data_IF_518829729622
#
_entry.id   IF_518829729622
#
_cell.length_a   1.000
_cell.length_b   1.000
_cell.length_c   1.000
_cell.angle_alpha   90.00
_cell.angle_beta   90.00
_cell.angle_gamma   90.00
#
_symmetry.space_group_name_H-M   'P 1'
#
loop_
_entity.id
_entity.type
_entity.pdbx_description
1 polymer ?
2 non-polymer ?
3 water ?
#
# COMPACT_ATOMS: atom_id res chain seq x y z
N UNK A 2 -9.10 -20.84 -42.34
CA UNK A 2 -9.77 -19.63 -41.79
C UNK A 2 -8.97 -18.87 -40.69
N UNK A 3 -9.51 -17.73 -40.30
CA UNK A 3 -8.86 -16.83 -39.34
C UNK A 3 -9.00 -17.31 -37.89
N UNK A 4 -8.22 -16.71 -37.00
CA UNK A 4 -8.18 -17.12 -35.61
C UNK A 4 -9.58 -17.20 -34.96
N UNK A 5 -10.39 -16.17 -35.14
CA UNK A 5 -11.74 -16.13 -34.58
C UNK A 5 -12.65 -17.21 -35.17
N UNK A 6 -12.51 -17.46 -36.46
CA UNK A 6 -13.31 -18.52 -37.09
C UNK A 6 -13.01 -19.86 -36.43
N UNK A 7 -11.72 -20.13 -36.15
CA UNK A 7 -11.33 -21.39 -35.53
C UNK A 7 -11.89 -21.51 -34.13
N UNK A 8 -11.88 -20.40 -33.40
CA UNK A 8 -12.46 -20.33 -32.06
C UNK A 8 -13.95 -20.64 -32.15
N UNK A 9 -14.63 -20.02 -33.10
CA UNK A 9 -16.09 -20.28 -33.30
C UNK A 9 -16.37 -21.72 -33.67
N UNK A 10 -15.51 -22.32 -34.52
CA UNK A 10 -15.71 -23.72 -34.91
C UNK A 10 -15.42 -24.69 -33.74
N UNK A 11 -14.49 -24.33 -32.85
CA UNK A 11 -14.27 -25.15 -31.65
C UNK A 11 -15.43 -24.99 -30.67
N UNK A 12 -16.12 -23.86 -30.75
CA UNK A 12 -17.18 -23.53 -29.81
C UNK A 12 -16.66 -23.10 -28.44
N UNK A 13 -15.37 -22.79 -28.36
CA UNK A 13 -14.73 -22.46 -27.10
C UNK A 13 -13.60 -21.47 -27.25
N UNK A 14 -13.47 -20.63 -26.24
CA UNK A 14 -12.38 -19.68 -26.16
C UNK A 14 -11.43 -20.26 -25.15
N UNK A 15 -10.20 -20.57 -25.59
CA UNK A 15 -9.21 -21.21 -24.74
C UNK A 15 -8.40 -20.12 -24.07
N UNK A 16 -8.46 -20.08 -22.76
CA UNK A 16 -7.76 -19.03 -22.00
C UNK A 16 -6.85 -19.69 -21.01
N UNK A 17 -5.58 -19.30 -21.02
CA UNK A 17 -4.62 -19.85 -20.08
C UNK A 17 -4.39 -18.86 -18.94
N UNK A 18 -4.41 -19.39 -17.71
CA UNK A 18 -4.34 -18.59 -16.52
C UNK A 18 -3.43 -19.24 -15.50
N UNK A 19 -3.37 -18.61 -14.33
CA UNK A 19 -2.63 -19.10 -13.15
C UNK A 19 -3.62 -18.93 -12.01
N UNK A 20 -3.68 -19.89 -11.10
CA UNK A 20 -4.59 -19.83 -9.96
C UNK A 20 -4.16 -18.78 -8.92
N UNK A 21 -5.11 -17.93 -8.53
CA UNK A 21 -4.88 -16.83 -7.57
C UNK A 21 -6.24 -16.11 -7.29
N UNK A 22 -6.41 -15.56 -6.08
CA UNK A 22 -7.69 -14.85 -5.76
C UNK A 22 -7.98 -13.62 -6.67
N UNK A 23 -6.93 -13.04 -7.24
CA UNK A 23 -7.03 -11.88 -8.16
C UNK A 23 -7.26 -12.26 -9.62
N UNK A 24 -6.85 -13.47 -9.97
CA UNK A 24 -6.87 -13.92 -11.36
C UNK A 24 -7.98 -14.93 -11.56
N UNK A 25 -7.79 -16.11 -10.98
CA UNK A 25 -8.73 -17.22 -11.14
C UNK A 25 -8.70 -18.09 -9.90
N UNK A 26 -9.79 -18.10 -9.14
CA UNK A 26 -9.84 -18.91 -7.92
C UNK A 26 -11.07 -19.80 -7.91
N UNK A 27 -10.90 -21.03 -7.44
CA UNK A 27 -11.98 -22.01 -7.36
C UNK A 27 -12.01 -22.57 -5.94
N UNK A 28 -11.86 -21.69 -4.96
CA UNK A 28 -11.91 -22.10 -3.55
C UNK A 28 -13.33 -22.43 -3.07
N UNK A 29 -14.33 -22.15 -3.93
CA UNK A 29 -15.71 -22.52 -3.65
C UNK A 29 -16.43 -22.84 -4.96
N UNK A 30 -17.70 -23.22 -4.87
CA UNK A 30 -18.51 -23.58 -6.04
C UNK A 30 -18.39 -22.60 -7.22
N UNK A 31 -18.60 -21.30 -6.96
CA UNK A 31 -18.51 -20.28 -8.01
C UNK A 31 -17.05 -19.80 -8.17
N UNK A 32 -16.46 -19.98 -9.37
CA UNK A 32 -15.10 -19.45 -9.52
C UNK A 32 -15.09 -17.92 -9.45
N UNK A 33 -13.93 -17.35 -9.13
CA UNK A 33 -13.82 -15.90 -9.04
C UNK A 33 -12.45 -15.42 -9.53
N UNK A 34 -12.28 -14.11 -9.54
CA UNK A 34 -11.04 -13.48 -9.97
C UNK A 34 -11.37 -12.53 -11.08
N UNK A 35 -10.60 -11.47 -11.17
CA UNK A 35 -10.80 -10.44 -12.20
C UNK A 35 -10.67 -11.00 -13.62
N UNK A 36 -9.56 -11.72 -13.86
CA UNK A 36 -9.27 -12.31 -15.14
C UNK A 36 -10.34 -13.32 -15.52
N UNK A 37 -10.76 -14.16 -14.58
CA UNK A 37 -11.83 -15.11 -14.84
C UNK A 37 -13.13 -14.41 -15.28
N UNK A 38 -13.55 -13.40 -14.53
CA UNK A 38 -14.82 -12.70 -14.81
C UNK A 38 -14.75 -11.98 -16.12
N UNK A 39 -13.63 -11.33 -16.41
CA UNK A 39 -13.50 -10.64 -17.69
C UNK A 39 -13.45 -11.62 -18.87
N UNK A 40 -12.73 -12.72 -18.70
CA UNK A 40 -12.70 -13.78 -19.70
C UNK A 40 -14.07 -14.41 -19.96
N UNK A 41 -14.84 -14.64 -18.92
CA UNK A 41 -16.21 -15.15 -19.09
C UNK A 41 -17.06 -14.20 -19.92
N UNK A 42 -17.01 -12.91 -19.59
CA UNK A 42 -17.78 -11.91 -20.34
C UNK A 42 -17.32 -11.79 -21.81
N UNK A 43 -16.03 -11.96 -22.03
CA UNK A 43 -15.46 -11.94 -23.38
C UNK A 43 -15.93 -13.17 -24.19
N UNK A 44 -15.92 -14.36 -23.57
CA UNK A 44 -16.39 -15.60 -24.21
C UNK A 44 -17.88 -15.46 -24.56
N UNK A 45 -18.68 -14.96 -23.61
CA UNK A 45 -20.09 -14.63 -23.83
C UNK A 45 -20.24 -13.65 -25.01
N UNK A 46 -19.43 -12.59 -25.03
CA UNK A 46 -19.47 -11.61 -26.13
C UNK A 46 -19.21 -12.28 -27.48
N UNK A 47 -18.29 -13.23 -27.52
CA UNK A 47 -17.95 -13.94 -28.78
C UNK A 47 -18.95 -15.03 -29.14
N UNK A 48 -19.75 -15.46 -28.15
CA UNK A 48 -20.72 -16.52 -28.35
C UNK A 48 -20.12 -17.91 -28.24
N UNK A 49 -19.10 -18.08 -27.39
CA UNK A 49 -18.45 -19.41 -27.18
C UNK A 49 -18.32 -19.75 -25.71
N UNK A 50 -18.15 -21.02 -25.39
CA UNK A 50 -17.89 -21.41 -24.01
C UNK A 50 -16.47 -21.01 -23.62
N UNK A 51 -16.29 -20.72 -22.34
CA UNK A 51 -14.98 -20.42 -21.83
C UNK A 51 -14.36 -21.71 -21.40
N UNK A 52 -13.12 -21.96 -21.83
CA UNK A 52 -12.34 -23.12 -21.38
C UNK A 52 -11.07 -22.55 -20.73
N UNK A 53 -11.00 -22.63 -19.41
CA UNK A 53 -9.84 -22.15 -18.64
C UNK A 53 -8.84 -23.27 -18.40
N UNK A 54 -7.55 -22.95 -18.53
CA UNK A 54 -6.49 -23.91 -18.23
C UNK A 54 -5.49 -23.21 -17.31
N UNK A 55 -5.51 -23.52 -16.00
CA UNK A 55 -4.55 -22.89 -15.11
C UNK A 55 -3.20 -23.61 -15.21
N UNK A 56 -2.13 -22.83 -15.22
CA UNK A 56 -0.77 -23.34 -15.29
C UNK A 56 -0.07 -22.78 -14.08
N UNK A 57 1.16 -23.19 -13.91
CA UNK A 57 1.96 -22.65 -12.82
C UNK A 57 3.05 -21.80 -13.35
N UNK A 58 3.51 -22.11 -14.56
CA UNK A 58 4.72 -21.51 -15.09
C UNK A 58 4.46 -20.54 -16.19
N UNK A 59 4.96 -19.32 -16.04
CA UNK A 59 4.71 -18.27 -17.04
C UNK A 59 5.37 -18.54 -18.40
N UNK A 60 6.56 -19.17 -18.39
CA UNK A 60 7.26 -19.47 -19.64
C UNK A 60 6.43 -20.44 -20.44
N UNK A 61 5.82 -21.38 -19.75
CA UNK A 61 4.94 -22.37 -20.34
C UNK A 61 3.72 -21.68 -20.94
N UNK A 62 3.17 -20.68 -20.24
CA UNK A 62 1.99 -19.93 -20.76
C UNK A 62 2.33 -19.35 -22.13
N UNK A 63 3.48 -18.69 -22.21
CA UNK A 63 3.88 -18.06 -23.46
C UNK A 63 4.16 -19.04 -24.59
N UNK A 64 4.69 -20.20 -24.23
CA UNK A 64 4.94 -21.27 -25.21
C UNK A 64 3.60 -21.80 -25.77
N UNK A 65 2.63 -22.02 -24.88
CA UNK A 65 1.27 -22.44 -25.28
C UNK A 65 0.63 -21.43 -26.22
N UNK A 66 0.80 -20.14 -25.88
CA UNK A 66 0.22 -19.10 -26.70
C UNK A 66 0.86 -19.15 -28.07
N UNK A 67 2.17 -19.39 -28.11
CA UNK A 67 2.88 -19.40 -29.39
C UNK A 67 2.58 -20.63 -30.20
N UNK A 68 2.24 -21.73 -29.52
CA UNK A 68 1.97 -23.02 -30.18
C UNK A 68 0.48 -23.17 -30.56
N UNK A 69 -0.33 -22.13 -30.31
CA UNK A 69 -1.78 -22.18 -30.58
C UNK A 69 -2.48 -23.27 -29.74
N UNK A 70 -1.99 -23.48 -28.52
CA UNK A 70 -2.62 -24.41 -27.58
C UNK A 70 -3.61 -23.63 -26.73
N UNK A 71 -3.62 -22.31 -26.89
CA UNK A 71 -4.50 -21.46 -26.14
C UNK A 71 -4.67 -20.18 -26.98
N UNK A 72 -5.75 -19.44 -26.75
CA UNK A 72 -6.04 -18.24 -27.52
C UNK A 72 -5.51 -16.95 -26.93
N UNK A 73 -5.50 -16.87 -25.61
CA UNK A 73 -4.99 -15.69 -24.93
C UNK A 73 -4.51 -16.04 -23.54
N UNK A 74 -3.66 -15.18 -23.00
CA UNK A 74 -3.17 -15.31 -21.62
C UNK A 74 -3.80 -14.26 -20.74
N UNK A 75 -4.43 -14.72 -19.65
CA UNK A 75 -5.10 -13.86 -18.66
C UNK A 75 -4.65 -14.40 -17.33
N UNK A 76 -3.59 -13.81 -16.81
CA UNK A 76 -2.92 -14.36 -15.66
C UNK A 76 -2.19 -13.34 -14.80
N UNK A 77 -2.74 -12.14 -14.70
CA UNK A 77 -2.14 -11.07 -13.88
C UNK A 77 -0.75 -10.66 -14.33
N UNK A 78 -0.48 -10.80 -15.62
CA UNK A 78 0.84 -10.58 -16.17
C UNK A 78 1.23 -9.14 -16.39
N UNK A 79 2.39 -8.80 -15.82
CA UNK A 79 2.93 -7.47 -15.88
C UNK A 79 3.61 -7.26 -17.23
N UNK A 80 3.60 -6.03 -17.72
CA UNK A 80 4.22 -5.78 -19.00
C UNK A 80 5.67 -6.26 -18.97
N UNK A 81 6.05 -7.00 -20.00
CA UNK A 81 7.44 -7.43 -20.14
C UNK A 81 7.87 -7.32 -21.61
N UNK A 82 8.78 -6.37 -21.89
CA UNK A 82 9.24 -6.13 -23.26
C UNK A 82 9.80 -7.39 -23.96
N UNK A 83 10.39 -8.33 -23.21
CA UNK A 83 10.91 -9.57 -23.83
C UNK A 83 9.85 -10.46 -24.42
N UNK A 84 8.60 -10.32 -23.98
CA UNK A 84 7.51 -11.13 -24.48
C UNK A 84 6.96 -10.65 -25.84
N UNK A 85 7.41 -9.48 -26.28
CA UNK A 85 6.88 -8.90 -27.52
C UNK A 85 7.40 -9.48 -28.81
N UNK A 86 8.41 -10.35 -28.72
CA UNK A 86 8.92 -11.01 -29.90
C UNK A 86 7.83 -11.86 -30.55
N UNK A 87 7.10 -12.63 -29.73
CA UNK A 87 6.06 -13.51 -30.23
C UNK A 87 4.65 -13.14 -29.81
N UNK A 88 4.51 -12.20 -28.89
CA UNK A 88 3.21 -11.83 -28.35
C UNK A 88 2.93 -10.31 -28.37
N UNK A 89 1.68 -9.97 -28.15
CA UNK A 89 1.25 -8.58 -28.12
C UNK A 89 0.34 -8.42 -26.93
N UNK A 90 0.39 -7.27 -26.33
CA UNK A 90 -0.40 -7.02 -25.15
C UNK A 90 -1.76 -6.47 -25.51
N UNK A 91 -2.79 -6.83 -24.74
CA UNK A 91 -4.08 -6.17 -24.91
C UNK A 91 -4.02 -4.87 -24.12
N UNK A 92 -5.16 -4.19 -23.96
CA UNK A 92 -5.16 -2.96 -23.17
C UNK A 92 -4.73 -3.16 -21.71
N UNK A 93 -4.23 -2.13 -21.05
CA UNK A 93 -3.86 -2.27 -19.61
C UNK A 93 -5.09 -2.21 -18.73
N UNK A 94 -5.27 -3.15 -17.78
CA UNK A 94 -6.45 -3.09 -16.91
C UNK A 94 -6.28 -2.35 -15.59
N UNK A 95 -5.18 -2.56 -14.94
CA UNK A 95 -4.95 -1.95 -13.64
C UNK A 95 -3.46 -2.01 -13.42
N UNK A 96 -2.97 -1.33 -12.39
CA UNK A 96 -1.56 -1.35 -12.10
C UNK A 96 -1.29 -1.86 -10.70
N UNK A 97 -0.14 -2.49 -10.54
CA UNK A 97 0.30 -3.04 -9.25
C UNK A 97 1.75 -2.65 -8.99
N UNK A 98 2.09 -2.53 -7.71
CA UNK A 98 3.49 -2.29 -7.34
C UNK A 98 4.08 -3.66 -6.94
N UNK A 99 5.40 -3.79 -7.02
CA UNK A 99 6.10 -5.01 -6.63
C UNK A 99 6.56 -4.80 -5.18
N UNK A 100 6.27 -5.76 -4.30
CA UNK A 100 6.64 -5.68 -2.87
C UNK A 100 7.40 -6.92 -2.38
N UNK A 101 8.35 -6.71 -1.47
CA UNK A 101 9.11 -7.84 -0.89
C UNK A 101 8.38 -8.26 0.36
N UNK A 102 8.05 -9.54 0.42
CA UNK A 102 7.29 -10.10 1.52
C UNK A 102 8.18 -10.98 2.42
N UNK A 103 7.91 -10.95 3.72
CA UNK A 103 8.61 -11.80 4.70
C UNK A 103 7.50 -12.28 5.62
N UNK A 104 7.82 -13.18 6.55
CA UNK A 104 6.85 -13.74 7.47
C UNK A 104 6.98 -13.07 8.86
N UNK A 105 5.87 -12.60 9.44
CA UNK A 105 5.89 -12.01 10.79
C UNK A 105 6.46 -13.03 11.76
N UNK A 106 7.32 -12.57 12.67
CA UNK A 106 7.99 -13.45 13.63
C UNK A 106 9.44 -13.69 13.23
N UNK A 107 9.73 -13.57 11.94
CA UNK A 107 11.09 -13.69 11.42
C UNK A 107 11.63 -12.27 11.24
N UNK A 108 12.97 -12.12 11.13
CA UNK A 108 13.52 -10.76 10.99
C UNK A 108 13.01 -9.98 9.75
N UNK A 109 12.63 -8.74 10.00
CA UNK A 109 12.14 -7.86 8.96
C UNK A 109 13.32 -7.25 8.20
N UNK A 110 13.49 -7.61 6.92
CA UNK A 110 14.60 -7.00 6.21
C UNK A 110 14.33 -5.52 5.93
N UNK A 111 15.38 -4.70 5.97
CA UNK A 111 15.26 -3.27 5.74
C UNK A 111 15.49 -2.90 4.25
N UNK A 112 16.25 -3.73 3.55
CA UNK A 112 16.53 -3.51 2.13
C UNK A 112 17.05 -4.83 1.57
N UNK A 113 17.44 -4.84 0.30
CA UNK A 113 18.02 -6.03 -0.30
C UNK A 113 19.45 -6.33 0.20
N UNK A 114 20.04 -5.40 0.96
CA UNK A 114 21.37 -5.63 1.55
C UNK A 114 21.27 -6.49 2.79
N UNK A 115 20.07 -6.53 3.37
CA UNK A 115 19.81 -7.13 4.66
C UNK A 115 19.10 -8.50 4.64
N UNK A 116 19.02 -9.16 3.48
CA UNK A 116 18.35 -10.45 3.42
C UNK A 116 19.21 -11.56 4.02
N UNK A 117 18.59 -12.50 4.73
CA UNK A 117 19.33 -13.64 5.29
C UNK A 117 19.32 -14.78 4.25
N UNK A 118 18.12 -15.14 3.85
CA UNK A 118 17.90 -16.24 2.91
C UNK A 118 17.69 -15.80 1.49
N UNK A 119 17.37 -16.74 0.62
CA UNK A 119 17.16 -16.41 -0.77
C UNK A 119 15.74 -15.91 -1.01
N UNK A 120 15.63 -15.03 -1.99
CA UNK A 120 14.33 -14.55 -2.44
C UNK A 120 14.04 -15.40 -3.68
N UNK A 121 12.90 -16.07 -3.69
CA UNK A 121 12.52 -16.92 -4.81
C UNK A 121 11.27 -16.31 -5.46
N UNK A 122 11.26 -16.21 -6.79
CA UNK A 122 10.10 -15.70 -7.54
C UNK A 122 9.72 -16.71 -8.60
N UNK A 123 8.58 -16.53 -9.23
CA UNK A 123 8.14 -17.45 -10.28
C UNK A 123 8.95 -17.26 -11.56
N UNK A 124 9.36 -18.37 -12.18
CA UNK A 124 10.12 -18.30 -13.45
C UNK A 124 9.33 -17.51 -14.54
N UNK A 125 10.04 -16.66 -15.27
CA UNK A 125 9.45 -15.87 -16.35
C UNK A 125 8.59 -14.65 -15.94
N UNK A 126 8.45 -14.41 -14.65
CA UNK A 126 7.69 -13.31 -14.17
C UNK A 126 8.46 -12.02 -14.34
N UNK A 127 7.73 -10.92 -14.39
CA UNK A 127 8.34 -9.59 -14.39
C UNK A 127 9.11 -9.41 -13.07
N UNK A 128 8.70 -10.12 -12.02
CA UNK A 128 9.45 -10.07 -10.74
C UNK A 128 10.92 -10.52 -10.94
N UNK A 129 11.11 -11.50 -11.82
CA UNK A 129 12.43 -12.04 -12.13
C UNK A 129 13.28 -11.01 -12.81
N UNK A 130 12.68 -10.28 -13.75
CA UNK A 130 13.40 -9.21 -14.45
C UNK A 130 13.87 -8.15 -13.47
N UNK A 131 13.00 -7.78 -12.53
CA UNK A 131 13.35 -6.79 -11.53
C UNK A 131 14.55 -7.25 -10.70
N UNK A 132 14.55 -8.50 -10.25
CA UNK A 132 15.67 -8.98 -9.44
C UNK A 132 17.00 -8.97 -10.23
N UNK A 133 16.97 -9.38 -11.49
CA UNK A 133 18.17 -9.37 -12.32
C UNK A 133 18.72 -7.96 -12.43
N UNK A 134 17.82 -7.00 -12.68
CA UNK A 134 18.18 -5.57 -12.80
C UNK A 134 18.89 -5.05 -11.56
N UNK A 135 18.33 -5.37 -10.38
CA UNK A 135 18.91 -4.95 -9.12
C UNK A 135 20.26 -5.61 -8.82
N UNK A 136 20.43 -6.89 -9.16
CA UNK A 136 21.67 -7.59 -8.88
C UNK A 136 22.84 -7.08 -9.72
N UNK A 137 22.58 -6.73 -10.97
CA UNK A 137 23.61 -6.20 -11.86
C UNK A 137 23.92 -4.72 -11.56
N UNK A 138 23.06 -4.05 -10.79
CA UNK A 138 23.25 -2.64 -10.46
C UNK A 138 23.55 -2.37 -8.97
N UNK A 139 22.51 -2.10 -8.19
CA UNK A 139 22.65 -1.71 -6.78
C UNK A 139 22.91 -2.83 -5.75
N UNK A 140 22.58 -4.08 -6.05
CA UNK A 140 22.80 -5.18 -5.07
C UNK A 140 23.51 -6.43 -5.61
N UNK A 141 24.84 -6.33 -5.87
CA UNK A 141 25.62 -7.47 -6.36
C UNK A 141 25.57 -8.71 -5.47
N UNK A 142 25.36 -8.53 -4.18
CA UNK A 142 25.29 -9.64 -3.22
C UNK A 142 23.98 -10.44 -3.26
N UNK A 143 22.96 -9.90 -3.95
CA UNK A 143 21.65 -10.53 -3.96
C UNK A 143 21.59 -12.01 -4.36
N UNK A 144 21.08 -12.84 -3.45
CA UNK A 144 20.88 -14.27 -3.67
C UNK A 144 19.40 -14.48 -4.00
N UNK A 145 19.13 -14.80 -5.26
CA UNK A 145 17.76 -15.04 -5.70
C UNK A 145 17.72 -16.27 -6.58
N UNK A 146 16.53 -16.81 -6.79
CA UNK A 146 16.34 -17.92 -7.75
C UNK A 146 14.89 -17.90 -8.28
N UNK A 147 14.61 -18.73 -9.28
CA UNK A 147 13.29 -18.83 -9.85
C UNK A 147 12.72 -20.20 -9.59
N UNK A 148 11.40 -20.25 -9.34
CA UNK A 148 10.71 -21.52 -9.13
C UNK A 148 10.06 -21.88 -10.43
N UNK A 149 10.32 -23.08 -10.90
CA UNK A 149 9.73 -23.53 -12.16
C UNK A 149 8.32 -24.07 -11.99
N UNK A 150 8.00 -24.60 -10.82
CA UNK A 150 6.68 -25.22 -10.65
C UNK A 150 5.73 -24.50 -9.68
N UNK A 151 6.14 -23.37 -9.09
CA UNK A 151 5.30 -22.62 -8.17
C UNK A 151 4.96 -21.25 -8.73
N UNK A 152 3.72 -20.83 -8.51
CA UNK A 152 3.23 -19.53 -8.94
C UNK A 152 3.57 -18.53 -7.86
N UNK A 153 3.38 -17.23 -8.16
CA UNK A 153 3.58 -16.17 -7.15
C UNK A 153 2.69 -16.39 -5.95
N UNK A 154 1.48 -16.88 -6.20
CA UNK A 154 0.55 -17.18 -5.14
C UNK A 154 1.10 -18.35 -4.28
N UNK A 155 1.54 -19.43 -4.91
CA UNK A 155 2.10 -20.54 -4.15
C UNK A 155 3.37 -20.12 -3.40
N UNK A 156 4.16 -19.21 -3.96
CA UNK A 156 5.36 -18.71 -3.29
C UNK A 156 5.02 -17.89 -2.05
N UNK A 157 3.95 -17.10 -2.15
CA UNK A 157 3.47 -16.33 -0.98
C UNK A 157 3.01 -17.30 0.10
N UNK A 158 2.27 -18.33 -0.26
CA UNK A 158 1.85 -19.37 0.71
C UNK A 158 3.05 -20.04 1.40
N UNK A 159 4.13 -20.29 0.66
CA UNK A 159 5.36 -20.85 1.24
C UNK A 159 5.98 -19.92 2.29
N UNK A 160 6.00 -18.64 1.99
CA UNK A 160 6.52 -17.66 2.98
C UNK A 160 5.65 -17.72 4.23
N UNK A 161 4.34 -17.79 4.02
CA UNK A 161 3.38 -17.85 5.14
C UNK A 161 3.61 -19.08 6.02
N UNK A 162 3.92 -20.21 5.40
CA UNK A 162 4.18 -21.47 6.11
C UNK A 162 5.61 -21.58 6.67
N UNK A 163 6.48 -20.64 6.35
CA UNK A 163 7.87 -20.71 6.83
C UNK A 163 8.80 -21.62 6.03
N UNK A 164 8.46 -21.89 4.77
CA UNK A 164 9.25 -22.76 3.90
C UNK A 164 10.14 -21.98 2.90
N UNK A 165 9.94 -20.67 2.87
CA UNK A 165 10.67 -19.76 2.02
C UNK A 165 10.79 -18.49 2.85
N UNK A 166 11.95 -17.84 2.81
CA UNK A 166 12.14 -16.64 3.61
C UNK A 166 11.47 -15.42 3.02
N UNK A 167 11.63 -15.22 1.71
CA UNK A 167 11.04 -14.06 1.04
C UNK A 167 10.62 -14.31 -0.40
N UNK A 168 9.68 -13.49 -0.88
CA UNK A 168 9.30 -13.51 -2.28
C UNK A 168 8.96 -12.07 -2.65
N UNK A 169 9.06 -11.79 -3.95
CA UNK A 169 8.76 -10.49 -4.50
C UNK A 169 7.47 -10.72 -5.28
N UNK A 170 6.35 -10.21 -4.76
CA UNK A 170 5.03 -10.36 -5.39
C UNK A 170 4.38 -9.01 -5.69
N UNK A 171 3.19 -9.04 -6.30
CA UNK A 171 2.49 -7.82 -6.65
C UNK A 171 1.56 -7.43 -5.49
N UNK A 172 1.40 -6.13 -5.31
CA UNK A 172 0.61 -5.53 -4.25
C UNK A 172 -0.83 -6.00 -4.12
N UNK A 173 -1.49 -6.30 -5.25
CA UNK A 173 -2.89 -6.70 -5.23
C UNK A 173 -3.05 -8.12 -4.68
N UNK A 174 -2.22 -9.03 -5.17
CA UNK A 174 -2.19 -10.43 -4.72
C UNK A 174 -1.79 -10.54 -3.25
N UNK A 175 -0.78 -9.76 -2.85
CA UNK A 175 -0.34 -9.76 -1.46
C UNK A 175 -1.52 -9.39 -0.56
N UNK A 176 -2.21 -8.30 -0.89
CA UNK A 176 -3.35 -7.83 -0.09
C UNK A 176 -4.40 -8.93 0.09
N UNK A 177 -4.77 -9.61 -1.00
CA UNK A 177 -5.77 -10.67 -0.92
C UNK A 177 -5.32 -11.88 -0.08
N UNK A 178 -4.07 -12.31 -0.27
CA UNK A 178 -3.57 -13.45 0.50
C UNK A 178 -3.41 -13.13 1.97
N UNK A 179 -3.15 -11.87 2.28
CA UNK A 179 -3.06 -11.44 3.69
C UNK A 179 -4.34 -11.70 4.50
N UNK A 180 -5.51 -11.67 3.84
CA UNK A 180 -6.75 -11.92 4.58
C UNK A 180 -6.98 -13.39 4.94
N UNK A 181 -6.13 -14.25 4.40
CA UNK A 181 -6.12 -15.70 4.67
C UNK A 181 -4.83 -16.07 5.41
N UNK A 182 -3.76 -15.32 5.15
CA UNK A 182 -2.46 -15.56 5.77
C UNK A 182 -1.99 -14.23 6.38
N UNK A 183 -2.52 -13.86 7.56
CA UNK A 183 -2.16 -12.57 8.22
C UNK A 183 -0.69 -12.46 8.58
N UNK A 184 -0.01 -13.60 8.69
CA UNK A 184 1.42 -13.67 8.97
C UNK A 184 2.28 -13.15 7.79
N UNK A 185 1.67 -12.93 6.63
CA UNK A 185 2.40 -12.34 5.49
C UNK A 185 2.53 -10.87 5.70
N UNK A 186 3.74 -10.34 5.62
CA UNK A 186 3.94 -8.93 5.78
C UNK A 186 4.81 -8.38 4.69
N UNK A 187 4.63 -7.09 4.41
CA UNK A 187 5.43 -6.38 3.43
C UNK A 187 6.64 -5.79 4.14
N UNK A 188 7.83 -6.10 3.65
CA UNK A 188 9.06 -5.54 4.20
C UNK A 188 9.26 -4.14 3.60
N UNK A 189 9.07 -4.02 2.29
CA UNK A 189 9.20 -2.74 1.59
C UNK A 189 8.69 -2.86 0.17
N UNK A 190 8.42 -1.72 -0.45
CA UNK A 190 8.01 -1.66 -1.83
C UNK A 190 9.29 -1.68 -2.64
N UNK A 191 9.22 -2.27 -3.82
CA UNK A 191 10.40 -2.40 -4.67
C UNK A 191 10.27 -1.57 -5.94
N UNK A 192 9.09 -1.61 -6.55
CA UNK A 192 8.87 -0.83 -7.77
C UNK A 192 7.59 -0.01 -7.64
N UNK A 193 7.48 1.01 -8.50
CA UNK A 193 6.27 1.82 -8.58
C UNK A 193 5.28 1.00 -9.41
N UNK A 194 4.08 1.55 -9.58
CA UNK A 194 3.03 0.88 -10.32
C UNK A 194 3.39 0.46 -11.74
N UNK A 195 3.03 -0.78 -12.10
CA UNK A 195 3.27 -1.33 -13.42
C UNK A 195 1.94 -1.93 -13.90
N UNK A 196 1.65 -1.76 -15.19
CA UNK A 196 0.37 -2.23 -15.72
C UNK A 196 0.29 -3.72 -15.97
N UNK A 197 -0.93 -4.24 -15.82
CA UNK A 197 -1.22 -5.63 -16.10
C UNK A 197 -2.02 -5.69 -17.39
N UNK A 198 -1.73 -6.67 -18.25
CA UNK A 198 -2.46 -6.85 -19.51
C UNK A 198 -2.61 -8.28 -19.90
N UNK A 199 -3.58 -8.56 -20.75
CA UNK A 199 -3.70 -9.86 -21.36
C UNK A 199 -2.68 -9.94 -22.50
N UNK A 200 -2.35 -11.14 -22.94
CA UNK A 200 -1.43 -11.33 -24.07
C UNK A 200 -2.08 -12.22 -25.11
N UNK A 201 -1.77 -11.91 -26.37
CA UNK A 201 -2.25 -12.63 -27.54
C UNK A 201 -1.06 -12.91 -28.44
N UNK A 202 -1.18 -13.91 -29.30
CA UNK A 202 -0.14 -14.17 -30.25
C UNK A 202 -0.02 -13.01 -31.27
N UNK A 203 1.22 -12.66 -31.60
CA UNK A 203 1.45 -11.65 -32.62
C UNK A 203 1.18 -12.30 -33.97
N UNK A 204 0.23 -11.77 -34.71
CA UNK A 204 0.00 -12.27 -36.07
C UNK A 204 -0.57 -11.19 -36.95
N UNK A 205 -0.58 -11.46 -38.25
CA UNK A 205 -1.25 -10.57 -39.20
C UNK A 205 -2.78 -10.74 -39.14
N UNK A 206 -3.27 -11.61 -38.27
CA UNK A 206 -4.70 -11.86 -38.16
C UNK A 206 -5.26 -11.24 -36.87
N UNK A 207 -6.15 -10.27 -37.06
CA UNK A 207 -6.75 -9.52 -35.98
C UNK A 207 -8.18 -9.88 -35.82
N UNK A 208 -8.60 -11.04 -36.33
CA UNK A 208 -9.98 -11.42 -36.14
C UNK A 208 -10.32 -11.57 -34.61
N UNK A 209 -9.40 -12.14 -33.85
CA UNK A 209 -9.57 -12.21 -32.40
C UNK A 209 -9.16 -10.90 -31.74
N UNK A 210 -7.99 -10.38 -32.09
CA UNK A 210 -7.48 -9.18 -31.39
C UNK A 210 -8.42 -7.97 -31.52
N UNK A 211 -8.95 -7.76 -32.72
CA UNK A 211 -9.86 -6.63 -32.95
C UNK A 211 -11.15 -6.85 -32.18
N UNK A 212 -11.62 -8.10 -32.08
CA UNK A 212 -12.80 -8.42 -31.31
C UNK A 212 -12.56 -8.09 -29.84
N UNK A 213 -11.35 -8.39 -29.36
CA UNK A 213 -10.95 -8.06 -27.99
C UNK A 213 -11.02 -6.57 -27.74
N UNK A 214 -10.58 -5.77 -28.72
CA UNK A 214 -10.60 -4.32 -28.56
C UNK A 214 -12.06 -3.77 -28.63
N UNK A 215 -12.90 -4.40 -29.45
CA UNK A 215 -14.32 -4.03 -29.55
C UNK A 215 -15.01 -4.33 -28.23
N UNK A 216 -14.71 -5.51 -27.68
CA UNK A 216 -15.25 -5.93 -26.39
C UNK A 216 -14.82 -4.97 -25.30
N UNK A 217 -13.53 -4.62 -25.29
CA UNK A 217 -13.00 -3.71 -24.30
C UNK A 217 -13.69 -2.37 -24.36
N UNK A 218 -13.91 -1.87 -25.58
CA UNK A 218 -14.62 -0.59 -25.82
C UNK A 218 -16.04 -0.62 -25.21
N UNK A 219 -16.75 -1.72 -25.47
CA UNK A 219 -18.10 -1.87 -24.91
C UNK A 219 -18.07 -1.91 -23.37
N UNK A 220 -17.06 -2.56 -22.81
CA UNK A 220 -16.92 -2.69 -21.35
C UNK A 220 -16.61 -1.38 -20.66
N UNK A 221 -15.79 -0.55 -21.31
CA UNK A 221 -15.45 0.76 -20.76
C UNK A 221 -16.64 1.74 -20.85
N UNK A 222 -17.47 1.57 -21.88
CA UNK A 222 -18.53 2.50 -22.24
C UNK A 222 -19.44 2.99 -21.13
N UNK A 223 -19.97 2.12 -20.28
CA UNK A 223 -20.84 2.57 -19.19
C UNK A 223 -20.12 2.51 -17.81
N UNK A 224 -18.79 2.50 -17.83
CA UNK A 224 -17.99 2.36 -16.58
C UNK A 224 -18.01 0.94 -15.95
N UNK A 225 -18.43 -0.06 -16.72
CA UNK A 225 -18.47 -1.43 -16.23
C UNK A 225 -17.11 -2.02 -15.95
N UNK A 226 -16.09 -1.69 -16.74
CA UNK A 226 -14.76 -2.26 -16.49
C UNK A 226 -14.16 -1.69 -15.21
N UNK A 227 -14.41 -0.40 -14.96
CA UNK A 227 -13.92 0.27 -13.75
C UNK A 227 -14.47 -0.38 -12.52
N UNK A 228 -15.76 -0.66 -12.52
CA UNK A 228 -16.42 -1.29 -11.38
C UNK A 228 -15.73 -2.63 -11.09
N UNK A 229 -15.60 -3.45 -12.14
CA UNK A 229 -14.97 -4.79 -12.02
C UNK A 229 -13.53 -4.68 -11.49
N UNK A 230 -12.76 -3.73 -11.99
CA UNK A 230 -11.39 -3.52 -11.52
C UNK A 230 -11.39 -3.19 -10.04
N UNK A 231 -12.23 -2.24 -9.64
CA UNK A 231 -12.30 -1.76 -8.26
C UNK A 231 -12.78 -2.82 -7.30
N UNK A 232 -13.69 -3.70 -7.75
CA UNK A 232 -14.13 -4.83 -6.92
C UNK A 232 -12.94 -5.70 -6.44
N UNK A 233 -11.99 -6.03 -7.31
CA UNK A 233 -10.81 -6.83 -6.93
C UNK A 233 -9.59 -6.00 -6.50
N UNK A 234 -9.71 -4.68 -6.43
CA UNK A 234 -8.62 -3.75 -6.08
C UNK A 234 -9.21 -2.48 -5.43
N UNK B 2 13.00 39.32 24.63
CA UNK B 2 13.43 37.94 24.98
C UNK B 2 12.65 37.02 24.03
N UNK B 3 13.33 36.45 23.04
CA UNK B 3 12.68 35.66 22.01
C UNK B 3 12.31 34.25 22.48
N UNK B 4 11.45 33.58 21.71
CA UNK B 4 10.98 32.26 22.10
C UNK B 4 12.14 31.29 22.38
N UNK B 5 13.14 31.27 21.49
CA UNK B 5 14.28 30.37 21.68
C UNK B 5 15.11 30.70 22.93
N UNK B 6 15.27 32.00 23.20
CA UNK B 6 15.96 32.43 24.43
C UNK B 6 15.29 31.86 25.67
N UNK B 7 13.95 31.91 25.70
CA UNK B 7 13.18 31.39 26.83
C UNK B 7 13.40 29.90 27.01
N UNK B 8 13.41 29.17 25.88
CA UNK B 8 13.64 27.74 25.86
C UNK B 8 15.03 27.46 26.41
N UNK B 9 16.01 28.22 25.93
CA UNK B 9 17.40 28.03 26.40
C UNK B 9 17.54 28.34 27.88
N UNK B 10 16.84 29.36 28.36
CA UNK B 10 16.90 29.69 29.80
C UNK B 10 16.19 28.64 30.66
N UNK B 11 15.12 28.03 30.16
CA UNK B 11 14.43 26.95 30.88
C UNK B 11 15.30 25.67 30.87
N UNK B 12 16.20 25.56 29.88
CA UNK B 12 17.07 24.40 29.79
C UNK B 12 16.38 23.17 29.24
N UNK B 13 15.19 23.34 28.66
CA UNK B 13 14.43 22.19 28.15
C UNK B 13 13.64 22.53 26.91
N UNK B 14 13.51 21.55 26.03
CA UNK B 14 12.68 21.68 24.86
C UNK B 14 11.45 20.85 25.20
N UNK B 15 10.29 21.50 25.29
CA UNK B 15 9.06 20.84 25.66
C UNK B 15 8.38 20.38 24.38
N UNK B 16 8.21 19.08 24.25
CA UNK B 16 7.63 18.49 23.04
C UNK B 16 6.42 17.68 23.40
N UNK B 17 5.31 17.95 22.75
CA UNK B 17 4.09 17.21 23.01
C UNK B 17 3.86 16.18 21.92
N UNK B 18 3.53 14.96 22.35
CA UNK B 18 3.34 13.85 21.46
C UNK B 18 2.07 13.06 21.82
N UNK B 19 1.88 11.97 21.08
CA UNK B 19 0.83 10.97 21.30
C UNK B 19 1.60 9.63 21.12
N UNK B 20 1.27 8.64 21.94
CA UNK B 20 1.90 7.32 21.88
C UNK B 20 1.53 6.51 20.60
N UNK B 21 2.57 5.99 19.95
CA UNK B 21 2.46 5.16 18.75
C UNK B 21 3.86 4.62 18.35
N UNK B 22 3.92 3.42 17.72
CA UNK B 22 5.25 2.88 17.29
C UNK B 22 6.00 3.78 16.25
N UNK B 23 5.25 4.62 15.52
CA UNK B 23 5.80 5.55 14.51
C UNK B 23 6.23 6.92 15.12
N UNK B 24 5.62 7.26 16.24
CA UNK B 24 5.80 8.56 16.84
C UNK B 24 6.67 8.46 18.06
N UNK B 25 6.08 7.89 19.11
CA UNK B 25 6.73 7.78 20.41
C UNK B 25 6.23 6.53 21.09
N UNK B 26 7.12 5.56 21.26
CA UNK B 26 6.76 4.30 21.93
C UNK B 26 7.73 4.00 23.07
N UNK B 27 7.20 3.36 24.11
CA UNK B 27 7.99 2.97 25.28
C UNK B 27 7.78 1.49 25.57
N UNK B 33 11.29 4.81 21.51
CA UNK B 33 11.50 4.80 20.07
C UNK B 33 10.40 5.56 19.33
N UNK B 34 10.54 5.65 18.01
CA UNK B 34 9.61 6.34 17.14
C UNK B 34 10.38 7.44 16.43
N UNK B 35 9.96 7.72 15.21
CA UNK B 35 10.59 8.74 14.38
C UNK B 35 10.58 10.14 15.03
N UNK B 36 9.39 10.56 15.47
CA UNK B 36 9.20 11.86 16.12
C UNK B 36 10.08 11.95 17.37
N UNK B 37 10.09 10.91 18.19
CA UNK B 37 10.92 10.91 19.38
C UNK B 37 12.42 11.10 19.05
N UNK B 38 12.92 10.30 18.11
CA UNK B 38 14.35 10.35 17.74
C UNK B 38 14.72 11.69 17.14
N UNK B 39 13.85 12.23 16.29
CA UNK B 39 14.12 13.53 15.69
C UNK B 39 14.07 14.65 16.74
N UNK B 40 13.11 14.57 17.66
CA UNK B 40 13.01 15.53 18.77
C UNK B 40 14.26 15.49 19.69
N UNK B 41 14.75 14.29 19.97
CA UNK B 41 15.96 14.17 20.78
C UNK B 41 17.18 14.85 20.07
N UNK B 42 17.34 14.58 18.79
CA UNK B 42 18.44 15.20 18.03
C UNK B 42 18.31 16.75 17.94
N UNK B 43 17.07 17.21 17.88
CA UNK B 43 16.78 18.65 17.85
C UNK B 43 17.13 19.30 19.19
N UNK B 44 16.75 18.65 20.30
CA UNK B 44 17.08 19.10 21.66
C UNK B 44 18.59 19.17 21.85
N UNK B 45 19.28 18.12 21.40
CA UNK B 45 20.76 18.08 21.40
C UNK B 45 21.33 19.23 20.59
N UNK B 46 20.79 19.44 19.39
CA UNK B 46 21.24 20.56 18.56
C UNK B 46 21.11 21.91 19.28
N UNK B 47 20.00 22.08 20.02
CA UNK B 47 19.74 23.33 20.75
C UNK B 47 20.51 23.44 22.05
N UNK B 48 21.01 22.31 22.55
CA UNK B 48 21.76 22.25 23.81
C UNK B 48 20.85 22.26 25.04
N UNK B 49 19.68 21.62 24.93
CA UNK B 49 18.72 21.55 26.04
C UNK B 49 18.22 20.12 26.24
N UNK B 50 17.68 19.85 27.42
CA UNK B 50 17.12 18.53 27.66
C UNK B 50 15.79 18.38 26.95
N UNK B 51 15.48 17.17 26.50
CA UNK B 51 14.20 16.90 25.86
C UNK B 51 13.21 16.55 26.97
N UNK B 52 12.05 17.20 26.99
CA UNK B 52 10.98 16.90 27.92
C UNK B 52 9.75 16.54 27.10
N UNK B 53 9.38 15.27 27.11
CA UNK B 53 8.24 14.73 26.36
C UNK B 53 6.98 14.70 27.18
N UNK B 54 5.86 15.08 26.55
CA UNK B 54 4.55 15.05 27.23
C UNK B 54 3.57 14.34 26.29
N UNK B 55 3.25 13.05 26.54
CA UNK B 55 2.31 12.38 25.63
C UNK B 55 0.88 12.71 26.03
N UNK B 56 0.02 12.95 25.04
CA UNK B 56 -1.37 13.27 25.27
C UNK B 56 -2.16 12.27 24.46
N UNK B 57 -3.47 12.33 24.60
CA UNK B 57 -4.32 11.52 23.78
C UNK B 57 -5.09 12.33 22.82
N UNK B 58 -5.38 13.58 23.19
CA UNK B 58 -6.31 14.39 22.41
C UNK B 58 -5.63 15.47 21.58
N UNK B 59 -5.87 15.45 20.27
CA UNK B 59 -5.22 16.42 19.38
C UNK B 59 -5.61 17.89 19.62
N UNK B 60 -6.88 18.12 19.99
CA UNK B 60 -7.35 19.49 20.24
C UNK B 60 -6.62 20.05 21.44
N UNK B 61 -6.40 19.19 22.43
CA UNK B 61 -5.65 19.55 23.62
C UNK B 61 -4.20 19.87 23.24
N UNK B 62 -3.61 19.11 22.34
CA UNK B 62 -2.22 19.39 21.89
C UNK B 62 -2.12 20.82 21.35
N UNK B 63 -3.06 21.17 20.48
CA UNK B 63 -3.03 22.51 19.88
C UNK B 63 -3.28 23.61 20.87
N UNK B 64 -4.13 23.37 21.87
CA UNK B 64 -4.38 24.33 22.94
C UNK B 64 -3.11 24.56 23.76
N UNK B 65 -2.42 23.47 24.12
CA UNK B 65 -1.14 23.56 24.84
C UNK B 65 -0.12 24.36 24.04
N UNK B 66 -0.05 24.10 22.75
CA UNK B 66 0.90 24.80 21.89
C UNK B 66 0.57 26.29 21.93
N UNK B 67 -0.71 26.60 21.88
CA UNK B 67 -1.12 28.01 21.81
C UNK B 67 -0.96 28.70 23.16
N UNK B 68 -1.03 27.93 24.24
CA UNK B 68 -0.90 28.46 25.60
C UNK B 68 0.54 28.50 26.11
N UNK B 69 1.49 28.11 25.26
CA UNK B 69 2.92 28.06 25.64
C UNK B 69 3.17 27.04 26.78
N UNK B 70 2.41 25.95 26.78
CA UNK B 70 2.61 24.87 27.73
C UNK B 70 3.54 23.83 27.11
N UNK B 71 3.86 24.03 25.85
CA UNK B 71 4.76 23.13 25.13
C UNK B 71 5.33 23.96 24.00
N UNK B 72 6.49 23.55 23.48
CA UNK B 72 7.16 24.31 22.41
C UNK B 72 6.85 23.88 21.00
N UNK B 73 6.59 22.59 20.82
CA UNK B 73 6.25 22.06 19.49
C UNK B 73 5.46 20.79 19.62
N UNK B 74 4.73 20.47 18.54
CA UNK B 74 3.95 19.24 18.46
C UNK B 74 4.63 18.30 17.47
N UNK B 75 4.90 17.07 17.94
CA UNK B 75 5.53 16.01 17.16
C UNK B 75 4.72 14.79 17.49
N UNK B 76 3.70 14.56 16.71
CA UNK B 76 2.71 13.55 17.03
C UNK B 76 2.06 12.93 15.81
N UNK B 77 2.82 12.77 14.73
CA UNK B 77 2.32 12.16 13.50
C UNK B 77 1.14 12.91 12.88
N UNK B 78 1.11 14.21 13.10
CA UNK B 78 -0.01 15.03 12.68
C UNK B 78 -0.01 15.39 11.20
N UNK B 79 -1.14 15.14 10.56
CA UNK B 79 -1.30 15.37 9.15
C UNK B 79 -1.55 16.85 8.93
N UNK B 80 -1.09 17.35 7.80
CA UNK B 80 -1.24 18.76 7.50
C UNK B 80 -2.70 19.10 7.52
N UNK B 81 -3.08 20.15 8.25
CA UNK B 81 -4.50 20.53 8.37
C UNK B 81 -4.61 22.05 8.34
N UNK B 82 -5.17 22.55 7.25
CA UNK B 82 -5.36 24.00 7.02
C UNK B 82 -6.08 24.72 8.17
N UNK B 83 -7.00 24.05 8.87
CA UNK B 83 -7.69 24.68 10.01
C UNK B 83 -6.77 25.03 11.18
N UNK B 84 -5.64 24.35 11.27
CA UNK B 84 -4.69 24.59 12.36
C UNK B 84 -3.77 25.81 12.10
N UNK B 85 -3.82 26.35 10.90
CA UNK B 85 -2.91 27.45 10.51
C UNK B 85 -3.28 28.81 11.03
N UNK B 86 -4.44 28.93 11.63
CA UNK B 86 -4.84 30.19 12.24
C UNK B 86 -3.87 30.55 13.37
N UNK B 87 -3.55 29.58 14.22
CA UNK B 87 -2.69 29.83 15.39
C UNK B 87 -1.32 29.16 15.33
N UNK B 88 -1.16 28.24 14.38
CA UNK B 88 0.06 27.46 14.30
C UNK B 88 0.70 27.49 12.90
N UNK B 89 1.91 26.99 12.84
CA UNK B 89 2.69 26.91 11.59
C UNK B 89 3.17 25.49 11.49
N UNK B 90 3.18 24.95 10.30
CA UNK B 90 3.71 23.64 10.09
C UNK B 90 5.19 23.72 9.78
N UNK B 91 5.97 22.77 10.27
CA UNK B 91 7.39 22.72 9.85
C UNK B 91 7.41 21.99 8.52
N UNK B 92 8.61 21.68 8.01
CA UNK B 92 8.67 20.93 6.76
C UNK B 92 8.01 19.54 6.85
N UNK B 93 7.55 18.99 5.73
CA UNK B 93 6.95 17.67 5.71
C UNK B 93 8.03 16.59 5.84
N UNK B 94 7.84 15.60 6.71
CA UNK B 94 8.82 14.50 6.81
C UNK B 94 8.53 13.29 5.92
N UNK B 95 7.28 12.95 5.81
CA UNK B 95 6.88 11.82 5.02
C UNK B 95 5.42 12.01 4.71
N UNK B 96 4.88 11.20 3.81
CA UNK B 96 3.47 11.26 3.50
C UNK B 96 2.80 9.93 3.76
N UNK B 97 1.52 10.01 4.12
CA UNK B 97 0.71 8.85 4.40
C UNK B 97 -0.64 8.98 3.70
N UNK B 98 -1.24 7.84 3.36
CA UNK B 98 -2.60 7.83 2.84
C UNK B 98 -3.54 7.54 4.01
N UNK B 99 -4.82 7.93 3.86
CA UNK B 99 -5.84 7.65 4.87
C UNK B 99 -6.52 6.36 4.39
N UNK B 100 -6.64 5.38 5.30
CA UNK B 100 -7.25 4.08 4.96
C UNK B 100 -8.35 3.69 5.94
N UNK B 101 -9.40 3.06 5.42
CA UNK B 101 -10.49 2.58 6.28
C UNK B 101 -10.14 1.16 6.70
N UNK B 102 -10.14 0.92 8.00
CA UNK B 102 -9.74 -0.37 8.55
C UNK B 102 -10.96 -1.11 9.12
N UNK B 103 -10.96 -2.42 8.96
CA UNK B 103 -12.01 -3.28 9.51
C UNK B 103 -11.27 -4.48 10.08
N UNK B 104 -11.97 -5.37 10.75
CA UNK B 104 -11.36 -6.55 11.37
C UNK B 104 -11.64 -7.81 10.50
N UNK B 105 -10.59 -8.59 10.19
CA UNK B 105 -10.77 -9.84 9.42
C UNK B 105 -11.75 -10.73 10.15
N UNK B 106 -12.66 -11.35 9.40
CA UNK B 106 -13.69 -12.21 9.99
C UNK B 106 -15.04 -11.50 9.98
N UNK B 107 -15.01 -10.17 9.99
CA UNK B 107 -16.23 -9.36 9.93
C UNK B 107 -16.39 -8.92 8.48
N UNK B 108 -17.59 -8.45 8.10
CA UNK B 108 -17.80 -8.07 6.68
C UNK B 108 -16.88 -6.95 6.17
N UNK B 109 -16.29 -7.19 5.00
CA UNK B 109 -15.40 -6.24 4.37
C UNK B 109 -16.22 -5.19 3.64
N UNK B 110 -16.19 -3.93 4.12
CA UNK B 110 -16.97 -2.93 3.39
C UNK B 110 -16.29 -2.58 2.07
N UNK B 111 -17.08 -2.30 1.06
CA UNK B 111 -16.57 -1.98 -0.29
C UNK B 111 -16.43 -0.47 -0.50
N UNK B 112 -17.22 0.30 0.23
CA UNK B 112 -17.15 1.77 0.17
C UNK B 112 -17.84 2.31 1.42
N UNK B 113 -17.97 3.63 1.52
CA UNK B 113 -18.69 4.23 2.65
C UNK B 113 -20.21 4.04 2.55
N UNK B 114 -20.70 3.50 1.43
CA UNK B 114 -22.14 3.20 1.30
C UNK B 114 -22.49 1.92 2.01
N UNK B 115 -21.48 1.09 2.20
CA UNK B 115 -21.61 -0.28 2.64
C UNK B 115 -21.23 -0.58 4.09
N UNK B 116 -21.08 0.45 4.93
CA UNK B 116 -20.70 0.18 6.33
C UNK B 116 -21.86 -0.36 7.15
N UNK B 117 -21.58 -1.30 8.06
CA UNK B 117 -22.56 -1.91 8.96
C UNK B 117 -22.35 -1.43 10.40
N UNK B 118 -21.80 -0.25 10.60
CA UNK B 118 -21.56 0.29 11.95
C UNK B 118 -20.87 1.64 11.89
N UNK B 119 -20.58 2.23 13.04
CA UNK B 119 -19.96 3.54 13.01
C UNK B 119 -18.45 3.49 12.80
N UNK B 120 -17.94 4.53 12.16
CA UNK B 120 -16.53 4.76 12.00
C UNK B 120 -16.21 5.75 13.11
N UNK B 121 -15.25 5.42 13.97
CA UNK B 121 -14.83 6.36 15.03
C UNK B 121 -13.38 6.77 14.76
N UNK B 122 -13.09 8.07 14.82
CA UNK B 122 -11.71 8.58 14.63
C UNK B 122 -11.34 9.42 15.82
N UNK B 123 -10.08 9.79 15.94
CA UNK B 123 -9.67 10.65 17.09
C UNK B 123 -10.13 12.07 16.90
N UNK B 124 -10.67 12.71 17.97
CA UNK B 124 -11.11 14.12 17.90
C UNK B 124 -9.97 15.04 17.42
N UNK B 125 -10.29 15.98 16.54
CA UNK B 125 -9.33 16.94 16.00
C UNK B 125 -8.34 16.45 14.96
N UNK B 126 -8.42 15.17 14.60
CA UNK B 126 -7.57 14.63 13.58
C UNK B 126 -7.99 15.08 12.23
N UNK B 127 -7.03 15.05 11.29
CA UNK B 127 -7.33 15.29 9.88
C UNK B 127 -8.33 14.23 9.40
N UNK B 128 -8.30 13.05 10.01
CA UNK B 128 -9.27 12.00 9.65
C UNK B 128 -10.72 12.47 9.84
N UNK B 129 -10.94 13.28 10.88
CA UNK B 129 -12.25 13.82 11.19
C UNK B 129 -12.70 14.76 10.12
N UNK B 130 -11.78 15.61 9.64
CA UNK B 130 -12.12 16.54 8.57
C UNK B 130 -12.55 15.80 7.31
N UNK B 131 -11.82 14.73 6.99
CA UNK B 131 -12.16 13.93 5.82
C UNK B 131 -13.58 13.34 5.94
N UNK B 132 -13.91 12.78 7.08
CA UNK B 132 -15.24 12.18 7.25
C UNK B 132 -16.36 13.23 7.13
N UNK B 133 -16.17 14.41 7.71
CA UNK B 133 -17.19 15.46 7.62
C UNK B 133 -17.42 15.82 6.16
N UNK B 134 -16.32 15.98 5.42
CA UNK B 134 -16.37 16.31 3.98
C UNK B 134 -17.18 15.28 3.18
N UNK B 135 -16.93 14.00 3.43
CA UNK B 135 -17.63 12.92 2.74
C UNK B 135 -19.14 12.85 3.10
N UNK B 136 -19.47 13.08 4.37
CA UNK B 136 -20.88 12.98 4.80
C UNK B 136 -21.74 14.10 4.21
N UNK B 137 -21.18 15.31 4.12
CA UNK B 137 -21.90 16.45 3.56
C UNK B 137 -21.96 16.39 2.03
N UNK B 138 -21.15 15.54 1.41
CA UNK B 138 -21.13 15.41 -0.06
C UNK B 138 -21.68 14.07 -0.59
N UNK B 139 -20.78 13.13 -0.80
CA UNK B 139 -21.13 11.84 -1.41
C UNK B 139 -21.79 10.78 -0.51
N UNK B 140 -21.63 10.87 0.81
CA UNK B 140 -22.20 9.83 1.70
C UNK B 140 -23.04 10.32 2.89
N UNK B 141 -24.27 10.84 2.62
CA UNK B 141 -25.17 11.30 3.68
C UNK B 141 -25.50 10.24 4.74
N UNK B 142 -25.44 8.97 4.35
CA UNK B 142 -25.74 7.87 5.29
C UNK B 142 -24.62 7.55 6.27
N UNK B 143 -23.44 8.11 6.05
CA UNK B 143 -22.29 7.85 6.90
C UNK B 143 -22.54 8.15 8.40
N UNK B 144 -22.36 7.13 9.22
CA UNK B 144 -22.47 7.23 10.67
C UNK B 144 -21.05 7.26 11.21
N UNK B 145 -20.62 8.40 11.74
CA UNK B 145 -19.26 8.51 12.30
C UNK B 145 -19.33 9.26 13.61
N UNK B 146 -18.27 9.16 14.40
CA UNK B 146 -18.12 10.01 15.60
C UNK B 146 -16.63 10.20 15.91
N UNK B 147 -16.33 11.08 16.87
CA UNK B 147 -14.95 11.32 17.28
C UNK B 147 -14.80 10.84 18.72
N UNK B 148 -13.64 10.26 19.01
CA UNK B 148 -13.31 9.83 20.37
C UNK B 148 -12.51 10.92 21.00
N UNK B 149 -12.95 11.38 22.16
CA UNK B 149 -12.23 12.45 22.86
C UNK B 149 -11.04 11.94 23.65
N UNK B 150 -11.10 10.69 24.09
CA UNK B 150 -10.01 10.17 24.93
C UNK B 150 -9.13 9.07 24.33
N UNK B 151 -9.39 8.67 23.08
CA UNK B 151 -8.60 7.61 22.42
C UNK B 151 -7.81 8.17 21.23
N UNK B 152 -6.59 7.67 21.06
CA UNK B 152 -5.75 8.07 19.95
C UNK B 152 -6.09 7.17 18.77
N UNK B 153 -5.56 7.51 17.60
CA UNK B 153 -5.69 6.70 16.38
C UNK B 153 -5.17 5.30 16.60
N UNK B 154 -4.09 5.22 17.36
CA UNK B 154 -3.50 3.94 17.69
C UNK B 154 -4.45 3.15 18.61
N UNK B 155 -4.99 3.78 19.65
CA UNK B 155 -5.93 3.08 20.51
C UNK B 155 -7.19 2.66 19.74
N UNK B 156 -7.62 3.48 18.77
CA UNK B 156 -8.80 3.13 17.97
C UNK B 156 -8.55 1.90 17.08
N UNK B 157 -7.33 1.82 16.53
CA UNK B 157 -6.95 0.66 15.73
C UNK B 157 -6.94 -0.59 16.60
N UNK B 158 -6.40 -0.49 17.81
CA UNK B 158 -6.42 -1.64 18.76
C UNK B 158 -7.86 -2.09 19.08
N UNK B 159 -8.78 -1.13 19.21
CA UNK B 159 -10.20 -1.47 19.44
C UNK B 159 -10.81 -2.26 18.26
N UNK B 160 -10.48 -1.86 17.03
CA UNK B 160 -10.97 -2.60 15.87
C UNK B 160 -10.43 -4.02 15.92
N UNK B 161 -9.15 -4.15 16.28
CA UNK B 161 -8.49 -5.45 16.37
C UNK B 161 -9.19 -6.37 17.39
N UNK B 162 -9.58 -5.79 18.53
CA UNK B 162 -10.26 -6.52 19.59
C UNK B 162 -11.75 -6.73 19.36
N UNK B 163 -12.32 -6.15 18.31
CA UNK B 163 -13.76 -6.29 18.05
C UNK B 163 -14.67 -5.39 18.86
N UNK B 164 -14.15 -4.26 19.35
CA UNK B 164 -14.92 -3.30 20.13
C UNK B 164 -15.37 -2.07 19.31
N UNK B 165 -14.85 -1.97 18.09
CA UNK B 165 -15.15 -0.90 17.17
C UNK B 165 -15.17 -1.53 15.81
N UNK B 166 -16.16 -1.19 14.98
CA UNK B 166 -16.26 -1.82 13.65
C UNK B 166 -15.20 -1.31 12.66
N UNK B 167 -15.04 0.02 12.63
CA UNK B 167 -14.09 0.64 11.70
C UNK B 167 -13.45 1.90 12.25
N UNK B 168 -12.29 2.23 11.68
CA UNK B 168 -11.59 3.50 11.95
C UNK B 168 -10.94 3.91 10.66
N UNK B 169 -10.73 5.20 10.54
CA UNK B 169 -10.03 5.80 9.40
C UNK B 169 -8.69 6.23 9.97
N UNK B 170 -7.60 5.50 9.65
CA UNK B 170 -6.26 5.81 10.15
C UNK B 170 -5.26 6.06 9.03
N UNK B 171 -4.01 6.38 9.39
CA UNK B 171 -2.99 6.64 8.38
C UNK B 171 -2.24 5.34 8.06
N UNK B 172 -1.83 5.22 6.80
CA UNK B 172 -1.16 4.03 6.27
C UNK B 172 0.08 3.57 7.02
N UNK B 173 0.85 4.49 7.57
CA UNK B 173 2.10 4.13 8.28
C UNK B 173 1.79 3.45 9.61
N UNK B 174 0.90 4.05 10.38
CA UNK B 174 0.46 3.50 11.67
C UNK B 174 -0.25 2.14 11.50
N UNK B 175 -1.11 2.07 10.48
CA UNK B 175 -1.81 0.81 10.18
C UNK B 175 -0.79 -0.31 9.96
N UNK B 176 0.20 -0.04 9.09
CA UNK B 176 1.22 -1.04 8.75
C UNK B 176 1.93 -1.55 10.01
N UNK B 177 2.33 -0.64 10.90
CA UNK B 177 3.03 -1.05 12.11
C UNK B 177 2.16 -1.87 13.08
N UNK B 178 0.90 -1.45 13.26
CA UNK B 178 0.01 -2.17 14.16
C UNK B 178 -0.35 -3.55 13.62
N UNK B 179 -0.38 -3.67 12.30
CA UNK B 179 -0.64 -4.97 11.67
C UNK B 179 0.35 -6.06 12.05
N UNK B 180 1.60 -5.71 12.36
CA UNK B 180 2.62 -6.71 12.70
C UNK B 180 2.39 -7.32 14.10
N UNK B 181 1.52 -6.67 14.90
CA UNK B 181 1.14 -7.20 16.22
C UNK B 181 -0.35 -7.53 16.24
N UNK B 182 -1.14 -6.95 15.35
CA UNK B 182 -2.56 -7.27 15.22
C UNK B 182 -2.83 -7.62 13.76
N UNK B 183 -2.49 -8.86 13.34
CA UNK B 183 -2.68 -9.29 11.93
C UNK B 183 -4.14 -9.29 11.48
N UNK B 184 -5.05 -9.35 12.45
CA UNK B 184 -6.50 -9.28 12.18
C UNK B 184 -6.95 -7.89 11.66
N UNK B 185 -6.08 -6.89 11.73
CA UNK B 185 -6.41 -5.56 11.18
C UNK B 185 -6.22 -5.61 9.69
N UNK B 186 -7.24 -5.18 8.94
CA UNK B 186 -7.15 -5.20 7.50
C UNK B 186 -7.64 -3.88 6.94
N UNK B 187 -7.13 -3.56 5.75
CA UNK B 187 -7.52 -2.35 5.04
C UNK B 187 -8.69 -2.69 4.14
N UNK B 188 -9.79 -1.96 4.27
CA UNK B 188 -10.94 -2.16 3.41
C UNK B 188 -10.71 -1.43 2.08
N UNK B 189 -10.23 -0.19 2.16
CA UNK B 189 -9.91 0.62 0.97
C UNK B 189 -9.17 1.87 1.38
N UNK B 190 -8.52 2.50 0.40
CA UNK B 190 -7.85 3.76 0.60
C UNK B 190 -8.91 4.82 0.46
N UNK B 191 -8.76 5.89 1.21
CA UNK B 191 -9.74 6.98 1.20
C UNK B 191 -9.15 8.24 0.61
N UNK B 192 -7.91 8.57 0.97
CA UNK B 192 -7.25 9.73 0.40
C UNK B 192 -5.89 9.35 -0.17
N UNK B 193 -5.38 10.19 -1.05
CA UNK B 193 -4.03 10.05 -1.58
C UNK B 193 -3.08 10.56 -0.48
N UNK B 194 -1.79 10.47 -0.76
CA UNK B 194 -0.76 10.88 0.18
C UNK B 194 -0.92 12.32 0.72
N UNK B 195 -0.77 12.44 2.04
CA UNK B 195 -0.83 13.72 2.72
C UNK B 195 0.40 13.81 3.59
N UNK B 196 1.02 15.00 3.66
CA UNK B 196 2.23 15.16 4.43
C UNK B 196 2.03 15.26 5.93
N UNK B 197 3.02 14.75 6.68
CA UNK B 197 3.03 14.81 8.10
C UNK B 197 4.07 15.83 8.49
N UNK B 198 3.71 16.70 9.45
CA UNK B 198 4.63 17.75 9.87
C UNK B 198 4.55 18.02 11.36
N UNK B 199 5.61 18.59 11.87
CA UNK B 199 5.58 19.13 13.21
C UNK B 199 4.82 20.47 13.19
N UNK B 200 4.29 20.90 14.34
CA UNK B 200 3.63 22.19 14.44
C UNK B 200 4.29 23.03 15.53
N UNK B 201 4.34 24.34 15.28
CA UNK B 201 4.89 25.33 16.16
C UNK B 201 3.89 26.48 16.30
N UNK B 202 3.97 27.20 17.38
CA UNK B 202 3.07 28.31 17.57
C UNK B 202 3.42 29.46 16.62
N UNK B 203 2.40 30.12 16.07
CA UNK B 203 2.66 31.36 15.30
C UNK B 203 3.06 32.44 16.27
N UNK B 204 4.31 32.83 16.27
CA UNK B 204 4.87 33.71 17.29
C UNK B 204 5.22 35.03 16.73
N UNK B 205 5.40 36.01 17.63
CA UNK B 205 5.83 37.34 17.21
C UNK B 205 7.27 37.33 16.72
N UNK B 206 8.00 36.22 16.98
CA UNK B 206 9.36 36.10 16.50
C UNK B 206 9.45 34.75 15.76
N UNK B 207 10.49 34.61 14.97
CA UNK B 207 10.72 33.43 14.11
C UNK B 207 11.90 32.65 14.65
N UNK B 208 12.30 32.93 15.89
CA UNK B 208 13.53 32.37 16.45
C UNK B 208 13.55 30.86 16.47
N UNK B 209 12.46 30.24 16.93
CA UNK B 209 12.43 28.78 17.10
C UNK B 209 12.25 28.07 15.81
N UNK B 210 11.29 28.53 14.98
CA UNK B 210 11.11 27.97 13.64
C UNK B 210 12.40 28.10 12.82
N UNK B 211 13.09 29.24 12.91
CA UNK B 211 14.36 29.43 12.18
C UNK B 211 15.41 28.37 12.61
N UNK B 212 15.48 28.13 13.91
CA UNK B 212 16.41 27.14 14.46
C UNK B 212 16.04 25.76 13.94
N UNK B 213 14.73 25.49 13.87
CA UNK B 213 14.23 24.22 13.35
C UNK B 213 14.64 24.04 11.92
N UNK B 214 14.58 25.10 11.11
CA UNK B 214 15.01 25.00 9.69
C UNK B 214 16.53 24.83 9.56
N UNK B 215 17.29 25.45 10.46
CA UNK B 215 18.74 25.28 10.47
C UNK B 215 19.09 23.84 10.81
N UNK B 216 18.40 23.31 11.81
CA UNK B 216 18.57 21.92 12.24
C UNK B 216 18.21 20.98 11.11
N UNK B 217 17.07 21.22 10.48
CA UNK B 217 16.61 20.41 9.36
C UNK B 217 17.62 20.42 8.22
N UNK B 218 18.17 21.58 7.89
CA UNK B 218 19.18 21.70 6.82
C UNK B 218 20.45 20.90 7.16
N UNK B 219 20.88 20.97 8.40
CA UNK B 219 22.03 20.13 8.84
C UNK B 219 21.72 18.63 8.73
N UNK B 220 20.50 18.24 9.04
CA UNK B 220 20.07 16.83 8.98
C UNK B 220 19.99 16.32 7.57
N UNK B 221 19.56 17.16 6.62
CA UNK B 221 19.48 16.79 5.22
C UNK B 221 20.89 16.64 4.61
N UNK B 222 21.87 17.42 5.08
CA UNK B 222 23.26 17.23 4.59
C UNK B 222 23.74 15.78 4.73
N UNK B 223 24.31 15.25 3.67
CA UNK B 223 24.82 13.88 3.71
C UNK B 223 23.70 12.82 3.92
N UNK B 224 22.44 13.21 3.70
CA UNK B 224 21.33 12.26 3.71
C UNK B 224 20.82 11.65 5.00
N UNK B 225 21.19 12.21 6.15
CA UNK B 225 20.78 11.64 7.43
C UNK B 225 19.27 11.63 7.66
N UNK B 226 18.55 12.68 7.25
CA UNK B 226 17.10 12.70 7.51
C UNK B 226 16.38 11.66 6.66
N UNK B 227 16.83 11.48 5.42
CA UNK B 227 16.23 10.49 4.51
C UNK B 227 16.36 9.10 5.09
N UNK B 228 17.55 8.78 5.57
CA UNK B 228 17.81 7.46 6.15
C UNK B 228 16.85 7.23 7.29
N UNK B 229 16.77 8.19 8.21
CA UNK B 229 15.88 8.11 9.39
C UNK B 229 14.43 7.93 9.00
N UNK B 230 13.97 8.68 8.01
CA UNK B 230 12.59 8.57 7.52
C UNK B 230 12.34 7.15 7.03
N UNK B 231 13.25 6.65 6.19
CA UNK B 231 13.10 5.29 5.62
C UNK B 231 13.20 4.18 6.68
N UNK B 232 14.10 4.36 7.63
CA UNK B 232 14.28 3.41 8.74
C UNK B 232 13.01 3.27 9.56
N UNK B 233 12.34 4.38 9.90
CA UNK B 233 11.08 4.32 10.69
C UNK B 233 9.81 4.26 9.82
N UNK B 234 9.96 3.81 8.56
CA UNK B 234 8.82 3.58 7.65
C UNK B 234 9.03 2.32 6.81
X LIG C 1 4.56 -11.21 -14.44
X LIG D 1 -3.96 14.23 12.21
#
# INVERSE_FOLDING_TARGET
SNAQLDQIKARGELRVSTISSPLIYSTEKDTPSGFDYELAKRFADYLGVKLVIIPHHNIDDLFDALDNDDTDLLAAGLIYNRERLNRARTGPAYYSVSQQLVYRLGSPRPKSFSDLKGQVVVASGSAHMTTLKRLKQTKYPELNWSSSVDKSGKELLEQVAEGKLDYTLGDSATIALLQRIHPQLAVAFDVTDEEPVTWYFKQSDDDSLYAAMLDFYSEMVEDGSLARLEEKYLGHVGSFDYV
SNAQLDQIKARGELRVSTISSPLIYSTEKDTPSGFDYELAKRFADYLGVKLVIIPHHNIDDLFDALDNDDTDLLAAGLIYNRERLNRARTGPAYYSVSQQLVYRLGSPRPKSFSDLKGQVVVASGSAHMTTLKRLKQTKYPELNWSSSVDKSGKELLEQVAEGKLDYTLGDSATIALLQRIHPQLAVAFDVTDEEPVTWYFKQSDDDSLYAAMLDFYSEMVEDGSLARLEEKYLGHVGSFDYV
CL CL
CL CL
#
